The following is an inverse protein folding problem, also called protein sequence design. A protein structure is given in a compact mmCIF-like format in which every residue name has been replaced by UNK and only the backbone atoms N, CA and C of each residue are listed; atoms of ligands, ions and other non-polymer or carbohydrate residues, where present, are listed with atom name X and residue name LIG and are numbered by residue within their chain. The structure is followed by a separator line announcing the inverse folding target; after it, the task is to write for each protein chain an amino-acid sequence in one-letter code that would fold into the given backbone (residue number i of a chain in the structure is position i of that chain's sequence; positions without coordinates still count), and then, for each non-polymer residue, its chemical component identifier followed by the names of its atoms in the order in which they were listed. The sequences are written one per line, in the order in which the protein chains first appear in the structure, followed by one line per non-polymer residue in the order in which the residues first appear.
data_IF_073487441930
#
_entry.id   IF_073487441930
#
_cell.length_a   1.000
_cell.length_b   1.000
_cell.length_c   1.000
_cell.angle_alpha   90.00
_cell.angle_beta   90.00
_cell.angle_gamma   90.00
#
_symmetry.space_group_name_H-M   'P 1'
#
loop_
_entity.id
_entity.type
_entity.pdbx_description
1 polymer ?
#
# COMPACT_ATOMS: atom_id res chain seq x y z
N UNK A 1 -6.53 -16.19 11.36
CA UNK A 1 -5.40 -15.24 11.07
C UNK A 1 -5.56 -14.24 12.07
N UNK A 2 -4.55 -14.10 13.13
CA UNK A 2 -4.38 -13.24 13.87
C UNK A 2 -4.19 -11.97 13.23
N UNK A 3 -4.89 -10.59 13.83
CA UNK A 3 -4.27 -9.15 12.94
C UNK A 3 -3.34 -8.91 13.08
N UNK A 4 -2.42 -9.36 14.05
CA UNK A 4 -0.65 -8.77 13.75
C UNK A 4 -0.04 -9.88 12.30
N UNK A 5 -0.66 -10.78 11.89
CA UNK A 5 -0.16 -11.51 10.54
C UNK A 5 -0.72 -10.87 9.32
N UNK A 6 -1.41 -9.76 9.49
CA UNK A 6 -2.22 -9.30 8.53
C UNK A 6 -1.45 -7.99 7.98
N UNK A 7 -1.60 -7.58 6.62
CA UNK A 7 -1.22 -6.22 5.70
C UNK A 7 -2.23 -5.32 6.53
N UNK A 8 -1.52 -4.08 7.14
CA UNK A 8 -2.18 -2.84 6.66
C UNK A 8 -1.89 -2.28 5.62
N UNK A 9 -3.04 -1.53 5.08
CA UNK A 9 -2.61 -0.49 3.71
C UNK A 9 -2.62 0.85 4.27
N UNK A 10 -1.91 1.88 3.35
CA UNK A 10 -1.38 3.03 3.63
C UNK A 10 -1.24 3.84 2.83
N UNK A 11 -1.24 4.95 2.55
CA UNK A 11 -1.17 5.70 1.40
C UNK A 11 -1.28 7.97 1.23
N UNK A 12 -0.66 8.08 0.71
CA UNK A 12 -0.44 9.51 1.05
C UNK A 12 -1.34 10.06 0.34
N UNK A 13 -2.41 11.42 0.33
CA UNK A 13 -3.24 11.66 -0.32
C UNK A 13 -3.16 12.90 -0.55
N UNK A 14 -2.91 13.23 -1.53
CA UNK A 14 -3.00 14.56 -2.47
C UNK A 14 -4.25 15.34 -2.04
N UNK A 15 -5.15 14.97 -1.77
CA UNK A 15 -6.60 15.45 -1.07
C UNK A 15 -7.99 14.86 -2.50
N UNK A 16 -7.32 14.81 -3.68
CA UNK A 16 -8.31 13.88 -4.65
C UNK A 16 -7.50 12.32 -5.70
N UNK A 17 -8.22 11.60 -5.89
CA UNK A 17 -6.83 10.20 -6.68
C UNK A 17 -7.97 9.61 -7.69
N UNK A 18 -7.35 9.14 -8.32
CA UNK A 18 -8.39 8.61 -9.57
C UNK A 18 -9.65 7.51 -9.19
N UNK A 19 -10.33 7.81 -9.85
CA UNK A 19 -11.12 6.37 -9.49
C UNK A 19 -11.16 5.23 -10.06
N UNK A 20 -9.99 5.06 -10.92
CA UNK A 20 -9.29 3.72 -11.31
C UNK A 20 -8.65 3.28 -9.99
N UNK A 21 -7.77 4.02 -8.93
CA UNK A 21 -7.03 3.57 -8.04
C UNK A 21 -8.25 2.87 -7.18
N UNK A 22 -9.49 3.91 -6.97
CA UNK A 22 -10.30 3.38 -5.73
C UNK A 22 -10.58 2.05 -6.49
N UNK A 23 -11.51 1.66 -7.40
CA UNK A 23 -11.80 1.00 -7.77
C UNK A 23 -10.85 -0.61 -8.16
N UNK A 24 -9.73 -0.57 -7.66
CA UNK A 24 -8.51 -1.28 -7.64
C UNK A 24 -8.59 -2.07 -5.84
N UNK A 25 -8.39 -0.75 -5.13
CA UNK A 25 -8.39 -0.90 -3.62
C UNK A 25 -9.70 -1.49 -3.50
N UNK A 26 -10.79 -1.08 -3.70
CA UNK A 26 -11.89 -1.97 -3.48
C UNK A 26 -12.12 -3.23 -4.09
N UNK A 27 -11.41 -3.67 -5.22
CA UNK A 27 -11.62 -4.98 -5.65
C UNK A 27 -10.40 -6.03 -4.52
N UNK A 28 -9.19 -5.55 -4.13
CA UNK A 28 -8.48 -5.51 -3.81
C UNK A 28 -8.86 -5.96 -1.99
N UNK A 29 -9.56 -5.04 -1.31
CA UNK A 29 -10.35 -5.36 0.25
C UNK A 29 -11.58 -6.79 0.20
N UNK A 30 -12.19 -6.75 -1.07
CA UNK A 30 -13.01 -7.21 -1.34
C UNK A 30 -12.45 -9.00 -2.05
N UNK A 31 -11.54 -8.74 -2.38
CA UNK A 31 -10.32 -9.87 -2.94
C UNK A 31 -9.94 -10.84 -1.72
N UNK A 32 -9.23 -9.98 -0.96
CA UNK A 32 -8.06 -10.41 0.29
C UNK A 32 -8.12 -9.71 1.65
N UNK A 33 -9.45 -9.64 1.69
CA UNK A 33 -10.02 -9.52 2.98
C UNK A 33 -9.32 -10.20 3.98
N UNK A 34 -9.14 -11.25 4.58
CA UNK A 34 -8.68 -12.06 5.11
C UNK A 34 -6.95 -11.99 5.43
N UNK A 35 -6.14 -11.25 4.23
CA UNK A 35 -5.20 -10.59 4.62
C UNK A 35 -5.38 -9.45 5.21
N UNK A 36 -6.25 -8.86 5.08
CA UNK A 36 -6.33 -7.15 5.32
C UNK A 36 -6.43 -6.77 6.61
N UNK A 37 -5.32 -5.91 7.61
CA UNK A 37 -5.85 -5.81 8.43
C UNK A 37 -7.17 -4.55 8.24
N UNK A 38 -7.56 -4.71 9.59
CA UNK A 38 -8.92 -3.52 9.24
C UNK A 38 -8.85 -2.25 9.71
N UNK A 39 -7.70 -1.67 9.90
CA UNK A 39 -6.92 -0.40 9.62
C UNK A 39 -6.65 -0.23 8.20
N UNK A 40 -7.02 0.84 7.92
CA UNK A 40 -6.60 1.53 6.56
C UNK A 40 -5.92 3.05 7.36
N UNK A 41 -4.59 3.44 6.53
CA UNK A 41 -4.22 4.51 6.61
C UNK A 41 -4.17 5.98 5.75
N UNK A 42 -4.73 6.17 5.46
CA UNK A 42 -4.63 7.82 5.06
C UNK A 42 -4.17 9.16 5.26
N UNK A 43 -2.55 9.47 5.21
CA UNK A 43 -2.34 10.39 5.26
C UNK A 43 -2.50 11.71 4.45
N UNK A 44 -3.12 12.60 4.65
CA UNK A 44 -3.34 14.13 3.66
C UNK A 44 -1.80 14.70 3.41
N UNK A 45 -1.37 14.88 2.27
CA UNK A 45 -0.35 15.15 1.99
C UNK A 45 -0.35 16.19 0.89
N UNK A 46 0.31 17.31 0.45
CA UNK A 46 0.09 17.95 -0.49
C UNK A 46 1.84 18.33 -0.73
N UNK A 47 2.42 18.11 0.04
CA UNK A 47 4.11 18.68 -0.11
C UNK A 47 4.87 17.88 0.19
N UNK A 48 5.77 18.25 1.13
CA UNK A 48 7.05 17.13 1.07
C UNK A 48 6.71 15.39 1.91
N UNK A 49 7.58 14.49 0.60
CA UNK A 49 6.60 13.22 0.75
C UNK A 49 7.14 12.35 1.82
N UNK A 50 8.60 12.43 2.26
CA UNK A 50 9.52 12.18 3.18
C UNK A 50 8.43 12.76 4.48
N UNK A 51 8.26 13.68 4.72
CA UNK A 51 7.71 13.42 5.91
C UNK A 51 5.97 12.93 5.81
N UNK A 52 5.51 13.34 5.01
CA UNK A 52 4.14 12.45 4.74
C UNK A 52 4.38 10.81 5.11
N UNK A 53 5.28 10.21 4.47
CA UNK A 53 5.93 8.57 4.42
C UNK A 53 6.40 8.57 6.34
N UNK A 54 7.06 9.27 6.87
CA UNK A 54 7.14 9.25 8.27
C UNK A 54 5.99 9.47 8.94
N UNK A 55 5.23 10.00 9.01
CA UNK A 55 4.04 10.03 9.57
C UNK A 55 3.02 9.01 9.56
N UNK A 56 2.82 7.71 8.32
CA UNK A 56 2.61 6.95 7.68
C UNK A 56 2.90 5.63 8.58
N UNK A 57 4.27 5.77 8.29
CA UNK A 57 4.85 4.83 9.28
C UNK A 57 4.63 5.11 10.75
N UNK A 58 4.85 5.43 11.45
CA UNK A 58 4.24 6.65 12.53
C UNK A 58 3.12 6.18 13.11
N UNK A 59 2.08 5.94 12.22
CA UNK A 59 0.97 6.04 12.52
C UNK A 59 0.98 4.15 12.64
N UNK A 60 1.24 3.43 11.48
CA UNK A 60 1.44 2.35 11.29
C UNK A 60 2.15 1.45 12.34
N UNK A 61 2.82 1.72 13.56
CA UNK A 61 4.01 1.67 14.34
C UNK A 61 2.76 1.62 15.86
N UNK A 62 2.19 3.21 15.74
CA UNK A 62 1.53 3.33 17.05
C UNK A 62 -0.08 2.77 17.21
N UNK A 63 -0.63 2.89 15.82
CA UNK A 63 -2.05 2.84 16.09
C UNK A 63 -2.44 1.31 15.30
N UNK A 64 -1.51 0.61 15.10
CA UNK A 64 -2.04 -0.74 14.54
C UNK A 64 -0.95 -2.15 14.90
N UNK A 65 -1.94 -3.09 14.89
CA UNK A 65 -0.78 -4.01 15.24
C UNK A 65 -0.66 -5.47 13.86
N UNK A 66 -0.52 -4.85 12.80
CA UNK A 66 -0.35 -5.48 11.75
C UNK A 66 1.09 -5.86 11.25
N UNK A 67 1.34 -6.58 10.54
CA UNK A 67 2.54 -7.57 10.88
C UNK A 67 3.53 -6.18 9.61
N UNK A 68 2.80 -6.01 8.42
CA UNK A 68 3.06 -5.51 7.48
C UNK A 68 2.31 -4.45 6.98
N UNK A 69 3.32 -3.00 6.73
CA UNK A 69 2.18 -2.02 6.12
C UNK A 69 2.59 -1.76 4.52
N UNK A 70 2.04 -1.81 3.27
CA UNK A 70 1.66 -1.90 1.96
C UNK A 70 1.68 -0.63 1.79
N UNK A 71 2.75 0.30 1.58
CA UNK A 71 2.26 1.64 1.17
C UNK A 71 1.81 1.47 -0.40
N UNK A 72 1.10 2.35 -0.54
CA UNK A 72 0.01 2.72 -2.30
C UNK A 72 0.80 3.89 -2.50
N UNK A 73 1.34 3.99 -4.18
CA UNK A 73 1.27 5.20 -4.31
C UNK A 73 -0.16 5.47 -5.26
N UNK A 74 -0.93 6.15 -5.18
CA UNK A 74 -2.35 7.09 -5.43
C UNK A 74 -2.10 7.54 -7.36
N UNK A 75 -1.32 7.32 -8.06
CA UNK A 75 -0.88 7.10 -9.28
C UNK A 75 -0.39 5.89 -10.11
N UNK A 76 -0.63 4.98 -9.40
CA UNK A 76 -0.24 3.89 -9.79
C UNK A 76 -1.16 2.19 -9.52
N UNK A 77 -1.62 1.66 -10.62
CA UNK A 77 -2.72 0.75 -10.12
C UNK A 77 -1.96 -0.47 -9.55
N UNK A 78 -3.22 -1.40 -8.71
CA UNK A 78 -2.49 -2.53 -8.13
C UNK A 78 -3.22 -3.45 -8.24
N UNK A 79 -3.61 -4.47 -9.51
CA UNK A 79 -4.47 -5.53 -9.49
C UNK A 79 -3.93 -6.50 -8.99
N UNK A 80 -5.03 -7.38 -8.08
CA UNK A 80 -4.97 -8.29 -7.43
C UNK A 80 -3.68 -9.64 -7.52
N UNK A 81 -3.38 -9.68 -8.84
CA UNK A 81 -2.15 -10.45 -9.05
C UNK A 81 -0.87 -9.53 -8.69
N UNK A 82 -0.95 -8.65 -8.93
CA UNK A 82 0.32 -7.47 -8.47
C UNK A 82 0.42 -8.00 -7.01
N UNK A 83 -0.42 -7.55 -6.03
CA UNK A 83 -0.46 -7.74 -4.91
C UNK A 83 0.12 -9.18 -4.15
N UNK A 84 -0.54 -10.20 -5.09
CA UNK A 84 -0.50 -11.35 -4.64
C UNK A 84 1.05 -11.63 -4.83
N UNK A 85 1.73 -11.89 -5.78
CA UNK A 85 3.29 -11.74 -5.59
C UNK A 85 4.38 -10.72 -5.21
N UNK A 86 3.73 -9.17 -4.55
CA UNK A 86 4.27 -8.71 -3.52
C UNK A 86 4.43 -9.81 -2.33
N UNK A 87 3.16 -9.78 -1.97
CA UNK A 87 2.64 -10.28 -0.54
C UNK A 87 3.56 -12.07 -0.73
N UNK A 88 3.96 -13.07 -1.61
CA UNK A 88 4.55 -14.06 -1.84
C UNK A 88 6.39 -14.10 -1.70
N UNK A 89 6.32 -12.52 -2.36
CA UNK A 89 8.13 -12.31 -1.76
C UNK A 89 8.02 -11.83 -0.41
N UNK A 90 7.57 -11.50 0.08
CA UNK A 90 7.72 -10.50 1.64
C UNK A 90 7.78 -11.96 2.46
N UNK A 91 8.98 -11.52 3.40
CA UNK A 91 9.64 -12.50 4.54
C UNK A 91 10.19 -11.44 5.65
N UNK A 92 9.73 -11.88 7.29
CA UNK A 92 10.10 -10.93 7.57
C UNK A 92 11.58 -10.94 8.27
N UNK A 93 12.61 -12.26 8.12
CA UNK A 93 13.81 -12.00 8.10
C UNK A 93 14.72 -11.78 6.93
N UNK A 94 14.30 -12.48 5.87
CA UNK A 94 15.16 -12.36 4.64
C UNK A 94 14.91 -11.15 3.32
N UNK A 95 13.65 -11.20 3.42
CA UNK A 95 13.00 -9.90 2.76
C UNK A 95 11.94 -9.00 3.30
N UNK A 96 12.75 -8.22 4.21
CA UNK A 96 11.33 -7.24 4.96
C UNK A 96 11.22 -6.36 4.84
N UNK A 97 11.65 -5.66 3.22
CA UNK A 97 11.76 -4.64 2.49
C UNK A 97 10.78 -5.23 1.15
N UNK A 98 10.13 -4.93 0.58
CA UNK A 98 10.03 -5.71 -0.65
C UNK A 98 9.59 -4.35 -1.62
N UNK A 99 9.57 -4.33 -3.01
CA UNK A 99 9.04 -3.25 -3.60
C UNK A 99 8.86 -4.07 -5.34
N UNK A 100 7.21 -3.24 -5.82
CA UNK A 100 6.70 -3.58 -7.09
C UNK A 100 7.28 -3.18 -7.39
N UNK A 101 8.06 -4.04 -9.03
CA UNK A 101 8.71 -3.08 -10.37
C UNK A 101 7.40 -2.80 -11.45
N UNK A 102 7.17 -1.66 -11.67
CA UNK A 102 7.20 -0.68 -12.25
C UNK A 102 7.71 0.30 -13.64
N UNK A 103 7.03 0.57 -14.56
CA UNK A 103 7.99 1.24 -15.70
C UNK A 103 7.15 2.24 -15.86
N UNK A 104 7.90 3.93 -15.89
CA UNK A 104 6.83 4.92 -15.92
C UNK A 104 6.98 5.33 -17.86
N UNK A 105 6.35 4.98 -18.78
CA UNK A 105 6.22 5.42 -20.13
C UNK A 105 6.10 7.13 -19.92
N UNK A 106 6.85 7.20 -20.87
CA UNK A 106 7.53 9.30 -21.28
C UNK A 106 6.93 9.82 -22.33
N UNK A 107 6.61 10.87 -22.59
CA UNK A 107 6.07 11.17 -24.25
C UNK A 107 7.26 10.84 -24.60
N UNK A 108 6.75 10.07 -26.37
CA UNK A 108 7.95 9.68 -27.03
C UNK A 108 8.75 8.26 -26.72
N UNK A 109 7.79 7.12 -25.51
CA UNK A 109 8.66 6.21 -25.77
C UNK A 109 7.85 5.63 -26.58
N UNK A 110 8.49 4.11 -26.88
CA UNK A 110 8.01 3.38 -27.94
C UNK A 110 6.69 2.31 -27.40
#
# INVERSE_FOLDING_TARGET
MRSRDRVAIGWLDPGTVDGRWTADLVRLVRSRDALLHDSTIRILCNGLLSRGRNELVRTFLDRTDAAWLMMLDTDHQLPVPAFDKVIAAAHDVDRPVVSGLYCAAYPGDP
#
